data_IF_701386496102
#
_entry.id   IF_701386496102
#
_cell.length_a   1.000
_cell.length_b   1.000
_cell.length_c   1.000
_cell.angle_alpha   90.00
_cell.angle_beta   90.00
_cell.angle_gamma   90.00
#
_symmetry.space_group_name_H-M   'P 1'
#
loop_
_entity.id
_entity.type
_entity.pdbx_description
1 polymer ?
#
# COMPACT_ATOMS: atom_id res chain seq x y z
N UNK A 1 19.37 -15.04 -2.04
CA UNK A 1 18.68 -14.08 -3.38
C UNK A 1 20.38 -13.50 -3.27
N UNK A 2 20.83 -12.73 -4.22
CA UNK A 2 21.86 -11.74 -4.07
C UNK A 2 20.87 -10.44 -5.05
N UNK A 3 20.99 -9.08 -4.01
CA UNK A 3 20.56 -8.07 -4.69
C UNK A 3 21.21 -7.57 -5.99
N UNK A 4 22.52 -7.52 -5.82
CA UNK A 4 23.09 -7.57 -7.05
C UNK A 4 22.80 -8.16 -8.56
N UNK A 5 22.12 -9.13 -8.63
CA UNK A 5 21.52 -9.86 -9.89
C UNK A 5 20.26 -9.32 -10.38
N UNK A 6 19.70 -8.80 -9.48
CA UNK A 6 18.28 -8.53 -9.43
C UNK A 6 19.04 -6.49 -10.18
N UNK A 7 19.45 -5.63 -9.58
CA UNK A 7 19.67 -4.42 -9.44
C UNK A 7 21.02 -3.94 -10.37
N UNK A 8 22.00 -4.87 -10.44
CA UNK A 8 23.30 -4.76 -11.04
C UNK A 8 23.93 -3.46 -10.91
N UNK A 9 24.19 -2.39 -11.67
CA UNK A 9 24.70 -1.14 -11.15
C UNK A 9 23.85 -0.53 -10.26
N UNK A 10 22.99 -0.52 -10.12
CA UNK A 10 22.28 0.22 -8.84
C UNK A 10 22.57 -0.65 -7.68
N UNK A 11 22.89 -1.23 -7.36
CA UNK A 11 23.12 -2.08 -5.93
C UNK A 11 23.84 -1.35 -4.88
N UNK A 12 24.94 -1.11 -5.04
CA UNK A 12 25.81 -0.36 -4.15
C UNK A 12 24.80 0.81 -3.88
N UNK A 13 24.57 1.70 -4.36
CA UNK A 13 23.29 2.51 -4.24
C UNK A 13 22.15 2.35 -3.06
N UNK A 14 21.29 1.06 -3.94
CA UNK A 14 20.60 0.96 -2.46
C UNK A 14 21.25 0.14 -1.44
N UNK A 15 22.50 -0.58 -1.23
CA UNK A 15 22.54 -0.92 -0.38
C UNK A 15 23.28 0.18 0.70
N UNK A 16 24.30 1.11 0.32
CA UNK A 16 24.63 1.83 1.70
C UNK A 16 23.46 2.49 1.68
N UNK A 17 22.40 2.55 1.18
CA UNK A 17 20.93 3.51 1.96
C UNK A 17 20.03 2.49 2.76
N UNK A 18 20.58 1.33 2.03
CA UNK A 18 19.74 0.23 3.37
C UNK A 18 20.32 0.39 4.55
N UNK A 19 21.82 0.33 4.69
CA UNK A 19 22.90 0.60 5.78
C UNK A 19 22.72 1.88 6.44
N UNK A 20 22.12 3.10 6.05
CA UNK A 20 21.95 4.84 6.36
C UNK A 20 20.38 4.43 7.50
N UNK A 21 20.71 6.17 7.91
CA UNK A 21 19.22 6.07 8.18
C UNK A 21 18.46 6.46 7.17
N UNK A 22 17.58 5.82 7.76
CA UNK A 22 16.16 6.41 7.41
C UNK A 22 15.44 7.67 7.27
N UNK A 23 15.54 8.09 6.10
CA UNK A 23 14.07 9.21 5.72
C UNK A 23 12.41 9.10 6.01
N UNK A 24 12.02 9.84 6.98
CA UNK A 24 11.08 10.01 7.85
C UNK A 24 9.65 10.63 7.35
N UNK A 25 8.86 10.61 6.61
CA UNK A 25 7.93 11.68 6.77
C UNK A 25 6.36 11.50 7.79
N UNK A 26 6.30 13.06 8.11
CA UNK A 26 5.30 13.26 8.75
C UNK A 26 3.70 13.45 8.39
N UNK A 27 2.83 11.91 8.76
CA UNK A 27 1.41 12.26 8.26
C UNK A 27 0.41 13.02 9.34
N UNK A 28 -0.35 13.63 8.99
CA UNK A 28 -0.84 14.87 9.60
C UNK A 28 -2.03 14.13 10.21
N UNK A 29 -2.50 14.17 10.96
CA UNK A 29 -3.68 13.57 12.13
C UNK A 29 -4.75 14.79 11.61
N UNK A 30 -5.29 14.50 10.64
CA UNK A 30 -6.66 15.47 10.72
C UNK A 30 -7.89 15.35 11.60
N UNK A 31 -7.99 15.07 12.41
CA UNK A 31 -8.77 14.95 13.53
C UNK A 31 -7.98 15.83 14.83
N UNK A 32 -6.52 16.14 14.80
CA UNK A 32 -6.47 17.53 15.43
C UNK A 32 -6.36 19.15 14.76
N UNK A 33 -6.21 19.71 15.55
CA UNK A 33 -5.57 21.20 14.60
C UNK A 33 -4.98 20.63 13.42
N UNK A 34 -4.78 20.33 12.35
CA UNK A 34 -4.17 20.05 11.02
C UNK A 34 -3.76 21.31 10.70
N UNK A 35 -4.19 22.54 10.60
CA UNK A 35 -3.51 23.63 9.64
C UNK A 35 -2.61 24.15 10.89
N UNK A 36 -2.34 24.31 12.05
CA UNK A 36 -1.34 24.34 12.91
C UNK A 36 -0.16 23.44 12.76
N UNK A 37 -0.68 22.44 12.55
CA UNK A 37 0.27 21.23 12.78
C UNK A 37 1.05 21.44 11.32
N UNK A 38 0.43 21.54 10.26
CA UNK A 38 1.28 21.65 8.78
C UNK A 38 1.86 23.26 9.20
N UNK A 39 1.34 24.39 9.78
CA UNK A 39 2.38 25.42 9.05
C UNK A 39 3.55 25.22 10.39
N UNK A 40 3.42 24.49 11.47
CA UNK A 40 4.74 24.20 11.64
C UNK A 40 5.54 22.81 11.43
N UNK A 41 5.22 22.07 10.91
CA UNK A 41 6.14 21.21 9.36
C UNK A 41 6.70 22.37 7.74
N UNK A 42 6.00 23.25 7.85
CA UNK A 42 6.27 24.09 7.08
C UNK A 42 7.39 25.19 7.45
N UNK A 43 7.70 25.36 8.91
CA UNK A 43 8.70 26.28 9.20
C UNK A 43 9.24 25.47 9.14
N UNK A 44 9.51 24.11 9.78
CA UNK A 44 10.90 23.15 9.53
C UNK A 44 11.56 22.81 8.43
N UNK A 45 10.81 23.72 7.15
CA UNK A 45 11.11 23.39 5.77
C UNK A 45 10.78 21.87 5.35
N UNK A 46 9.90 21.20 6.03
CA UNK A 46 9.42 19.47 5.48
C UNK A 46 7.96 20.69 4.66
N UNK A 47 7.99 19.42 3.03
CA UNK A 47 6.77 19.75 2.37
C UNK A 47 6.03 18.90 2.33
N UNK A 48 4.48 19.74 2.09
CA UNK A 48 3.54 17.98 1.26
C UNK A 48 3.81 17.92 0.11
N UNK A 49 4.84 16.55 0.14
CA UNK A 49 4.98 15.95 -0.92
C UNK A 49 4.02 15.28 -1.30
N UNK A 50 2.09 15.08 -1.19
CA UNK A 50 1.08 14.86 -1.53
C UNK A 50 0.60 15.41 -2.21
N UNK A 51 0.40 16.56 -1.85
CA UNK A 51 -0.15 18.22 -2.44
C UNK A 51 0.63 18.65 -3.63
N UNK A 52 2.43 18.40 -3.30
CA UNK A 52 2.56 18.79 -4.51
C UNK A 52 2.56 18.32 -5.88
N UNK A 53 2.71 16.68 -5.45
CA UNK A 53 2.00 15.59 -6.61
C UNK A 53 0.78 15.85 -7.28
N UNK A 54 -0.29 16.17 -6.34
CA UNK A 54 -1.26 16.71 -6.76
C UNK A 54 -2.07 17.40 -7.44
N UNK A 55 -1.26 18.66 -7.58
CA UNK A 55 -0.94 19.84 -8.18
C UNK A 55 -0.29 19.68 -9.10
N UNK A 56 1.10 19.08 -9.80
CA UNK A 56 1.27 18.65 -11.19
C UNK A 56 0.43 17.79 -11.52
N UNK A 57 -0.67 17.11 -11.34
CA UNK A 57 -1.39 16.83 -11.91
C UNK A 57 -2.52 17.36 -12.60
N UNK A 58 -2.94 18.14 -11.91
CA UNK A 58 -3.78 19.21 -12.50
C UNK A 58 -3.69 19.93 -13.44
N UNK A 59 -1.80 20.55 -13.37
CA UNK A 59 -1.29 21.37 -13.89
C UNK A 59 -1.23 20.43 -15.77
N UNK A 60 -0.90 19.36 -15.82
CA UNK A 60 -0.44 18.47 -16.27
C UNK A 60 -1.78 17.96 -17.18
N UNK A 61 -3.13 18.17 -16.97
CA UNK A 61 -4.69 17.78 -16.97
C UNK A 61 -5.09 19.57 -18.38
N UNK A 62 -4.67 20.51 -18.03
CA UNK A 62 -4.98 21.66 -18.58
C UNK A 62 -4.10 21.98 -19.60
N UNK A 63 -2.46 21.53 -19.94
CA UNK A 63 -2.16 21.59 -21.06
C UNK A 63 -1.34 20.88 -22.10
N UNK A 64 -1.94 20.10 -22.35
CA UNK A 64 -1.81 19.13 -23.71
C UNK A 64 -2.73 18.15 -24.49
N UNK A 65 -2.67 18.31 -25.66
CA UNK A 65 -3.51 17.69 -26.68
C UNK A 65 -2.05 16.75 -27.13
N UNK A 66 -1.88 15.70 -26.31
CA UNK A 66 -1.30 14.54 -26.87
C UNK A 66 -2.00 12.94 -25.86
N UNK A 67 -2.82 12.30 -26.61
CA UNK A 67 -3.20 11.02 -25.65
C UNK A 67 -2.98 10.32 -24.83
N UNK A 68 -3.02 11.04 -23.46
CA UNK A 68 -3.68 9.95 -22.02
C UNK A 68 -4.71 9.61 -22.81
N UNK A 69 -4.37 8.24 -21.92
CA UNK A 69 -5.41 7.33 -22.30
C UNK A 69 -6.63 7.83 -21.90
N UNK A 70 -7.83 7.66 -23.19
CA UNK A 70 -8.71 8.37 -22.84
C UNK A 70 -10.06 8.25 -21.17
N UNK A 71 -10.59 9.64 -21.14
CA UNK A 71 -10.76 10.07 -19.72
C UNK A 71 -11.69 9.09 -19.45
N UNK A 72 -12.01 7.90 -19.74
CA UNK A 72 -12.95 6.56 -19.05
C UNK A 72 -11.87 5.64 -18.11
N UNK A 73 -10.53 6.28 -18.08
CA UNK A 73 -9.34 5.35 -17.28
C UNK A 73 -9.25 5.86 -15.70
N UNK A 74 -9.03 6.80 -15.73
CA UNK A 74 -9.45 8.08 -14.48
C UNK A 74 -10.65 8.82 -14.32
N UNK A 75 -11.66 9.31 -15.28
CA UNK A 75 -12.37 9.86 -14.56
C UNK A 75 -13.12 9.24 -13.39
N UNK A 76 -13.34 9.98 -12.37
CA UNK A 76 -14.25 9.86 -11.12
C UNK A 76 -15.13 8.77 -11.71
N UNK A 77 -14.94 7.18 -11.30
CA UNK A 77 -16.27 6.15 -11.12
C UNK A 77 -17.54 6.79 -11.89
N UNK A 78 -17.97 6.13 -12.84
CA UNK A 78 -19.29 6.24 -13.09
C UNK A 78 -20.20 6.55 -11.82
N UNK A 79 -19.94 6.47 -10.77
CA UNK A 79 -20.62 6.44 -9.47
C UNK A 79 -19.84 7.39 -8.57
N UNK A 80 -18.75 8.34 -8.94
CA UNK A 80 -18.67 9.68 -8.52
C UNK A 80 -19.18 10.74 -9.41
N UNK A 81 -20.80 10.87 -8.98
CA UNK A 81 -21.31 11.94 -9.70
C UNK A 81 -21.06 13.36 -9.01
N UNK A 82 -20.58 14.37 -9.31
CA UNK A 82 -20.57 15.54 -8.26
C UNK A 82 -21.83 16.53 -8.41
N UNK A 83 -22.45 16.23 -6.86
CA UNK A 83 -23.74 16.98 -7.01
C UNK A 83 -23.57 17.95 -5.88
N UNK A 84 -23.88 19.30 -6.26
CA UNK A 84 -23.65 20.31 -5.27
C UNK A 84 -24.74 21.03 -4.34
N UNK A 85 -24.73 20.93 -3.47
CA UNK A 85 -25.61 21.19 -2.52
C UNK A 85 -25.65 22.57 -1.74
N UNK A 86 -27.18 23.12 -1.24
CA UNK A 86 -26.93 24.62 -0.72
C UNK A 86 -26.30 24.36 0.79
N UNK A 87 -26.35 22.93 1.61
CA UNK A 87 -25.97 23.05 2.63
C UNK A 87 -25.06 21.67 2.76
N UNK A 88 -23.67 21.01 2.65
CA UNK A 88 -23.06 20.00 2.87
C UNK A 88 -23.63 19.02 4.06
N UNK A 89 -24.76 18.21 3.74
CA UNK A 89 -25.17 17.11 4.77
C UNK A 89 -23.94 15.96 4.38
N UNK A 90 -23.48 15.66 5.24
CA UNK A 90 -21.78 14.84 4.75
C UNK A 90 -23.31 12.99 5.61
N UNK A 91 -23.82 12.94 5.97
CA UNK A 91 -24.90 11.81 6.71
C UNK A 91 -25.34 11.06 5.23
N UNK A 92 -25.06 11.58 4.28
CA UNK A 92 -26.05 11.14 3.16
C UNK A 92 -24.65 10.01 2.21
N UNK A 93 -23.70 10.28 2.51
CA UNK A 93 -22.50 9.41 2.27
C UNK A 93 -22.66 7.95 3.14
N UNK A 94 -22.81 6.85 2.68
CA UNK A 94 -22.39 5.63 3.95
C UNK A 94 -21.27 6.04 4.41
N UNK A 95 -21.58 5.69 5.45
CA UNK A 95 -19.96 5.63 6.28
C UNK A 95 -19.10 4.69 5.84
N UNK A 96 -17.58 5.49 5.56
CA UNK A 96 -16.98 3.77 5.20
C UNK A 96 -16.49 3.16 6.68
N UNK A 97 -16.56 1.80 6.46
CA UNK A 97 -16.57 0.67 7.68
C UNK A 97 -15.14 0.33 7.14
N UNK A 98 -14.30 0.48 8.27
CA UNK A 98 -13.21 -0.85 8.09
C UNK A 98 -12.80 -1.62 8.74
N UNK A 99 -12.30 -2.36 8.40
CA UNK A 99 -11.99 -3.86 8.95
C UNK A 99 -9.89 -4.10 8.97
N UNK A 100 -9.82 -3.87 10.26
CA UNK A 100 -8.24 -3.89 10.62
C UNK A 100 -7.82 -5.24 10.99
N UNK A 101 -7.17 -5.71 10.18
CA UNK A 101 -7.12 -7.47 11.31
C UNK A 101 -5.41 -7.69 10.82
N UNK A 102 -4.96 -8.73 12.02
CA UNK A 102 -3.60 -8.64 12.10
C UNK A 102 -3.72 -9.86 12.97
N UNK A 103 -2.69 -11.24 12.37
CA UNK A 103 -2.66 -12.02 13.31
C UNK A 103 -2.45 -12.38 14.47
N UNK A 104 -1.37 -11.24 14.51
CA UNK A 104 -0.30 -11.42 16.04
C UNK A 104 -1.20 -9.97 17.26
N UNK A 105 -1.48 -11.06 18.18
CA UNK A 105 -2.11 -10.38 19.21
C UNK A 105 -1.61 -8.68 19.90
N UNK A 106 -0.02 -8.61 20.17
CA UNK A 106 0.64 -8.24 20.73
C UNK A 106 0.58 -6.99 19.72
N UNK A 107 0.41 -7.15 17.73
CA UNK A 107 0.55 -6.05 16.89
C UNK A 107 -0.83 -5.26 16.98
N UNK A 108 -1.93 -6.30 17.35
CA UNK A 108 -3.45 -5.76 17.48
C UNK A 108 -3.52 -4.44 19.13
N UNK A 109 -3.04 -4.98 19.73
CA UNK A 109 -2.99 -4.38 20.90
C UNK A 109 -2.06 -2.93 20.68
N UNK A 110 -1.22 -3.03 19.66
CA UNK A 110 -0.07 -1.47 19.65
C UNK A 110 -1.48 -1.02 18.59
N UNK A 111 -1.93 -1.70 17.60
CA UNK A 111 -2.85 -0.84 16.80
C UNK A 111 -4.19 0.24 17.37
N UNK A 112 -4.67 -0.74 18.77
CA UNK A 112 -5.23 -0.80 19.37
C UNK A 112 -4.81 1.11 20.05
N UNK A 113 -3.99 1.04 20.69
CA UNK A 113 -3.36 1.87 21.38
C UNK A 113 -3.22 3.17 20.28
N UNK A 114 -2.53 2.97 19.12
CA UNK A 114 -2.57 4.13 18.01
C UNK A 114 -4.29 4.52 17.88
N UNK A 115 -5.09 3.72 17.89
CA UNK A 115 -6.38 4.18 17.74
C UNK A 115 -6.50 4.89 18.38
N UNK A 116 -6.37 4.96 20.11
CA UNK A 116 -7.25 5.03 21.15
C UNK A 116 -6.20 6.90 20.86
N UNK A 117 -4.96 7.10 20.42
CA UNK A 117 -4.18 8.61 20.50
C UNK A 117 -4.50 9.31 19.55
N UNK A 118 -4.66 8.98 18.50
CA UNK A 118 -5.11 9.27 16.98
C UNK A 118 -6.51 9.65 16.33
N UNK A 119 -7.75 8.74 16.90
CA UNK A 119 -8.54 8.68 16.63
C UNK A 119 -10.03 8.81 17.37
N UNK A 120 -10.50 9.95 17.53
CA UNK A 120 -11.47 10.54 18.45
C UNK A 120 -12.74 9.22 19.43
N UNK A 121 -13.01 9.10 20.03
CA UNK A 121 -13.81 8.34 20.91
C UNK A 121 -15.20 7.82 19.79
N UNK A 122 -15.66 8.88 19.26
CA UNK A 122 -16.96 9.30 18.94
C UNK A 122 -17.08 8.43 17.48
N UNK A 123 -15.92 8.23 16.93
CA UNK A 123 -15.35 7.39 15.39
C UNK A 123 -15.15 5.68 16.02
N UNK A 124 -14.26 5.65 16.87
CA UNK A 124 -14.17 4.77 17.52
C UNK A 124 -15.45 3.44 18.22
N UNK A 125 -16.38 4.33 18.57
CA UNK A 125 -17.57 3.96 19.16
C UNK A 125 -18.80 3.61 18.04
N UNK A 126 -17.94 4.32 17.11
CA UNK A 126 -19.85 4.48 15.54
C UNK A 126 -19.79 2.89 14.78
N UNK A 127 -19.32 2.03 15.45
CA UNK A 127 -18.72 0.19 14.56
C UNK A 127 -18.53 0.84 12.99
N UNK A 128 -17.73 1.85 13.05
CA UNK A 128 -16.76 2.44 12.23
C UNK A 128 -15.54 1.43 11.77
N UNK A 129 -15.04 1.30 12.84
CA UNK A 129 -13.70 0.28 13.02
C UNK A 129 -13.71 -1.32 13.88
N UNK A 130 -13.66 -1.52 12.95
CA UNK A 130 -13.71 -3.60 13.54
C UNK A 130 -12.17 -3.69 13.70
N UNK A 131 -11.64 -4.04 14.32
CA UNK A 131 -10.23 -4.82 14.81
C UNK A 131 -10.41 -6.09 15.29
N UNK A 132 -9.44 -7.13 14.34
CA UNK A 132 -9.67 -8.64 14.59
C UNK A 132 -8.27 -9.05 14.62
N UNK A 133 -7.93 -10.48 15.49
CA UNK A 133 -6.81 -10.96 15.38
C UNK A 133 -7.11 -12.30 14.63
N UNK A 134 -7.53 -12.37 13.22
CA UNK A 134 -7.54 -13.57 12.80
C UNK A 134 -6.76 -13.87 11.66
N UNK A 135 -6.89 -15.49 11.09
CA UNK A 135 -5.19 -15.55 10.03
C UNK A 135 -6.15 -15.02 8.58
N UNK A 136 -5.28 -14.13 8.20
CA UNK A 136 -5.65 -13.32 6.77
C UNK A 136 -6.26 -14.36 5.74
N UNK A 137 -5.79 -15.37 5.71
CA UNK A 137 -6.02 -16.33 4.82
C UNK A 137 -6.89 -16.78 4.60
N UNK A 138 -8.26 -17.01 5.56
CA UNK A 138 -9.32 -17.34 5.95
C UNK A 138 -10.51 -16.51 5.08
N UNK A 139 -9.65 -15.14 4.62
CA UNK A 139 -11.08 -13.96 4.69
C UNK A 139 -11.81 -14.31 3.53
N UNK A 140 -11.52 -14.93 2.61
CA UNK A 140 -12.55 -15.24 1.13
C UNK A 140 -13.75 -16.51 1.89
N UNK A 141 -13.37 -16.64 2.86
CA UNK A 141 -14.48 -17.78 3.95
C UNK A 141 -15.56 -16.82 4.56
N UNK A 142 -14.23 -16.27 5.28
CA UNK A 142 -15.38 -15.12 6.48
C UNK A 142 -16.01 -14.26 5.70
N UNK A 143 -15.62 -13.47 5.05
CA UNK A 143 -16.16 -12.42 4.17
C UNK A 143 -16.29 -12.00 2.87
N UNK A 144 -16.20 -13.47 1.97
CA UNK A 144 -16.15 -13.15 0.35
C UNK A 144 -17.01 -11.95 0.04
N UNK A 145 -16.45 -11.58 -1.33
CA UNK A 145 -17.11 -10.72 -1.90
C UNK A 145 -17.91 -9.14 -1.15
N UNK A 146 -16.60 -8.67 0.10
CA UNK A 146 -17.50 -7.70 0.77
C UNK A 146 -17.05 -6.79 0.81
N UNK A 147 -15.70 -6.22 0.25
CA UNK A 147 -14.88 -5.35 0.55
C UNK A 147 -15.13 -4.56 -0.77
N UNK A 148 -15.25 -3.12 -1.07
CA UNK A 148 -14.77 -2.23 -2.06
C UNK A 148 -13.38 -2.08 -2.61
N UNK A 149 -12.99 -2.36 -1.17
CA UNK A 149 -11.22 -1.85 -1.20
C UNK A 149 -10.21 -2.47 0.22
N UNK A 150 -9.73 -3.40 -0.32
CA UNK A 150 -8.51 -4.08 0.33
C UNK A 150 -6.87 -3.74 0.15
N UNK A 151 -6.63 -3.68 1.23
CA UNK A 151 -4.75 -3.04 1.34
C UNK A 151 -4.44 -4.87 1.69
N UNK A 152 -3.35 -5.01 1.21
CA UNK A 152 -2.95 -6.60 1.62
C UNK A 152 -1.56 -6.22 2.02
N UNK A 153 -1.17 -5.80 3.15
CA UNK A 153 0.32 -5.80 3.47
C UNK A 153 1.12 -6.69 4.40
N UNK A 154 1.51 -7.73 3.61
CA UNK A 154 2.01 -8.76 4.06
C UNK A 154 3.23 -9.02 4.63
N UNK A 155 3.28 -9.93 5.67
CA UNK A 155 4.97 -10.34 6.40
C UNK A 155 5.94 -10.60 4.99
N UNK A 156 6.68 -9.94 5.59
CA UNK A 156 7.70 -10.39 4.55
C UNK A 156 9.83 -10.16 5.15
N UNK A 157 10.19 -10.58 4.48
CA UNK A 157 11.65 -10.28 4.94
C UNK A 157 11.82 -8.85 5.32
N UNK A 158 11.14 -7.82 5.46
CA UNK A 158 11.50 -6.69 5.85
C UNK A 158 13.03 -6.36 5.52
N UNK A 159 13.47 -5.92 4.61
CA UNK A 159 14.73 -5.68 4.47
C UNK A 159 15.45 -5.32 5.27
N UNK A 160 15.20 -3.91 5.14
CA UNK A 160 15.39 -2.85 6.22
C UNK A 160 15.43 -3.39 7.52
N UNK A 161 14.69 -3.49 7.89
CA UNK A 161 14.38 -4.23 9.73
C UNK A 161 15.53 -4.96 10.35
N UNK A 162 15.39 -6.40 9.10
CA UNK A 162 16.54 -6.94 9.02
C UNK A 162 18.22 -7.00 9.30
N UNK A 163 18.21 -5.98 8.40
CA UNK A 163 19.75 -5.15 8.77
C UNK A 163 20.07 -4.74 10.07
N UNK A 164 19.19 -4.23 10.80
CA UNK A 164 19.17 -3.21 12.09
C UNK A 164 19.17 -3.90 12.97
N UNK A 165 17.72 -5.11 13.14
CA UNK A 165 17.35 -5.62 14.70
C UNK A 165 18.16 -7.24 14.34
N UNK A 166 18.79 -7.73 15.41
CA UNK A 166 18.92 -8.79 15.30
C UNK A 166 17.87 -9.27 16.14
N UNK A 167 17.21 -9.01 17.16
CA UNK A 167 16.38 -9.93 17.63
C UNK A 167 14.86 -10.32 16.92
N UNK A 168 14.69 -11.26 16.88
CA UNK A 168 13.63 -12.35 16.34
C UNK A 168 13.79 -11.94 14.37
N UNK A 169 14.85 -11.74 14.07
CA UNK A 169 15.44 -11.53 12.75
C UNK A 169 15.13 -12.57 11.81
N UNK A 170 14.18 -12.85 10.87
CA UNK A 170 13.89 -13.56 9.92
C UNK A 170 14.98 -14.42 9.16
N UNK A 171 15.98 -13.80 9.27
CA UNK A 171 17.66 -14.41 8.81
C UNK A 171 17.99 -15.13 9.95
N UNK A 172 17.76 -15.43 10.91
CA UNK A 172 18.33 -16.46 11.76
C UNK A 172 17.97 -18.02 11.59
N UNK A 173 19.07 -18.86 11.44
CA UNK A 173 18.63 -20.43 11.31
C UNK A 173 17.93 -21.07 11.61
N UNK A 174 17.46 -20.47 12.38
CA UNK A 174 16.04 -21.59 13.32
C UNK A 174 14.86 -20.72 12.43
N UNK A 175 14.60 -20.10 11.53
CA UNK A 175 13.59 -19.26 10.36
C UNK A 175 13.58 -19.49 9.22
N UNK A 176 14.75 -20.41 9.32
CA UNK A 176 14.86 -20.73 7.56
C UNK A 176 13.82 -21.23 6.94
N UNK A 177 12.99 -22.34 7.59
CA UNK A 177 11.89 -22.88 6.57
C UNK A 177 10.82 -21.91 6.49
N UNK A 178 10.97 -21.08 7.59
CA UNK A 178 9.37 -19.65 7.70
C UNK A 178 9.90 -18.80 6.75
N UNK A 179 11.13 -18.76 6.53
CA UNK A 179 11.31 -17.48 5.34
C UNK A 179 11.31 -18.17 3.92
N UNK A 180 11.37 -19.29 3.73
CA UNK A 180 11.46 -19.81 2.51
C UNK A 180 10.29 -19.93 1.85
N UNK A 181 9.45 -20.29 3.10
CA UNK A 181 7.67 -20.74 2.38
C UNK A 181 6.83 -19.19 2.12
N UNK A 182 7.66 -17.68 2.67
CA UNK A 182 7.15 -16.50 2.42
C UNK A 182 6.29 -15.90 1.70
N UNK A 183 6.53 -16.39 0.27
CA UNK A 183 6.43 -16.06 -1.21
C UNK A 183 4.89 -17.02 -1.26
N UNK A 184 4.98 -18.40 -1.10
CA UNK A 184 3.42 -19.31 -0.43
C UNK A 184 2.52 -18.57 0.64
N UNK A 185 2.98 -18.05 1.55
CA UNK A 185 2.04 -17.00 2.42
C UNK A 185 1.76 -15.99 2.00
N UNK A 186 2.30 -15.37 1.21
CA UNK A 186 2.06 -13.79 0.81
C UNK A 186 0.87 -14.20 0.00
N UNK A 187 1.09 -15.05 -1.23
CA UNK A 187 0.54 -15.07 -2.02
C UNK A 187 -1.15 -15.64 -1.58
N UNK A 188 -1.59 -16.87 -0.47
CA UNK A 188 -2.69 -17.06 -0.18
C UNK A 188 -3.21 -16.20 0.48
N UNK A 189 -1.97 -14.47 1.38
CA UNK A 189 -3.03 -13.68 1.62
C UNK A 189 -3.57 -12.49 0.60
N UNK A 190 -2.79 -12.37 -0.11
CA UNK A 190 -3.65 -11.55 -1.17
C UNK A 190 -4.65 -12.31 -2.18
N UNK A 191 -4.78 -13.59 -2.28
CA UNK A 191 -5.71 -14.55 -3.26
C UNK A 191 -7.13 -14.31 -1.74
N UNK A 192 -6.68 -14.62 -1.22
CA UNK A 192 -7.99 -14.21 0.42
C UNK A 192 -8.68 -12.69 0.21
N UNK A 193 -7.54 -11.53 0.16
CA UNK A 193 -7.64 -10.26 0.00
C UNK A 193 -8.44 -9.94 -1.39
N UNK A 194 -8.08 -10.86 -2.63
CA UNK A 194 -8.67 -10.73 -3.71
C UNK A 194 -10.40 -11.13 -3.75
N UNK A 195 -10.65 -12.27 -3.40
CA UNK A 195 -11.31 -12.94 -2.69
C UNK A 195 -12.70 -12.45 -1.89
N UNK A 196 -12.46 -11.49 -0.71
CA UNK A 196 -13.20 -10.62 0.37
C UNK A 196 -13.41 -9.15 -0.40
N UNK A 197 -12.67 -9.09 -1.82
CA UNK A 197 -12.82 -8.01 -2.50
C UNK A 197 -14.41 -8.48 -3.55
N UNK A 198 -15.16 -7.25 -3.42
CA UNK A 198 -16.50 -7.17 -4.69
C UNK A 198 -16.09 -7.54 -5.96
N UNK A 199 -16.79 -7.85 -7.11
CA UNK A 199 -16.71 -7.81 -8.03
C UNK A 199 -16.30 -6.55 -8.36
N UNK A 200 -15.85 -5.66 -8.86
CA UNK A 200 -15.20 -4.59 -9.62
C UNK A 200 -14.19 -4.08 -8.57
N UNK A 201 -14.65 -4.32 -7.46
CA UNK A 201 -13.24 -3.70 -6.28
C UNK A 201 -12.07 -4.06 -6.51
N UNK A 202 -11.32 -2.88 -5.61
CA UNK A 202 -10.04 -3.05 -6.21
C UNK A 202 -8.92 -3.49 -4.51
N UNK A 203 -7.90 -3.84 -4.96
CA UNK A 203 -6.77 -4.62 -4.37
C UNK A 203 -5.63 -3.79 -3.89
N UNK A 204 -4.61 -3.21 -2.99
CA UNK A 204 -2.91 -3.29 -3.16
C UNK A 204 -2.52 -4.16 -2.57
N UNK A 205 -1.68 -5.00 -3.23
CA UNK A 205 -0.51 -5.51 -2.39
C UNK A 205 0.57 -4.47 -2.15
N UNK A 206 1.00 -4.91 -0.68
CA UNK A 206 2.03 -4.13 -0.52
C UNK A 206 3.32 -4.74 -0.16
N UNK A 207 4.41 -4.85 0.28
CA UNK A 207 5.48 -5.05 1.06
C UNK A 207 6.65 -4.25 1.25
N UNK A 208 7.74 -4.57 2.26
CA UNK A 208 8.29 -4.03 2.45
C UNK A 208 10.24 -4.64 1.93
N UNK A 209 9.86 -5.17 1.02
CA UNK A 209 10.98 -6.28 0.45
C UNK A 209 11.35 -5.95 -0.98
N UNK A 210 12.94 -5.87 -1.24
CA UNK A 210 13.00 -5.78 -2.80
C UNK A 210 13.21 -7.20 -3.49
N UNK A 211 12.47 -7.98 -3.04
CA UNK A 211 12.65 -9.44 -3.78
C UNK A 211 11.76 -9.80 -4.56
N UNK A 212 11.93 -9.80 -6.00
CA UNK A 212 10.85 -10.04 -6.40
C UNK A 212 9.78 -11.66 -6.41
N UNK A 213 11.01 -12.51 -5.68
CA UNK A 213 9.81 -13.63 -5.33
C UNK A 213 8.91 -13.54 -4.28
N UNK A 214 9.44 -12.45 -3.72
CA UNK A 214 7.99 -11.91 -2.48
C UNK A 214 7.49 -10.73 -3.06
N UNK A 215 7.22 -9.76 -4.58
CA UNK A 215 6.91 -9.11 -5.18
C UNK A 215 6.10 -9.53 -6.43
N UNK A 216 6.60 -9.41 -7.42
CA UNK A 216 5.96 -9.56 -8.84
C UNK A 216 5.90 -10.94 -8.91
N UNK A 217 6.18 -12.22 -8.43
CA UNK A 217 5.85 -13.27 -8.39
C UNK A 217 4.54 -13.34 -7.40
N UNK A 218 4.41 -12.79 -6.89
CA UNK A 218 3.10 -13.83 -5.39
C UNK A 218 1.96 -12.86 -6.54
N UNK A 219 2.22 -11.48 -7.21
CA UNK A 219 1.09 -11.47 -7.86
C UNK A 219 0.86 -12.11 -8.75
N UNK A 220 1.56 -12.53 -9.50
CA UNK A 220 1.31 -12.98 -10.80
C UNK A 220 0.42 -14.51 -10.09
N UNK A 221 1.24 -15.33 -9.14
CA UNK A 221 0.78 -16.44 -8.83
C UNK A 221 -0.44 -16.07 -7.93
N UNK A 222 -0.88 -15.04 -7.91
CA UNK A 222 -2.45 -14.85 -7.12
C UNK A 222 -3.19 -14.74 -7.89
N UNK A 223 -2.77 -14.09 -9.25
CA UNK A 223 -3.93 -13.97 -10.23
C UNK A 223 -4.04 -15.39 -10.67
N UNK A 224 -3.17 -16.18 -11.37
CA UNK A 224 -2.98 -17.23 -11.94
C UNK A 224 -4.19 -17.89 -10.78
N UNK A 225 -4.08 -18.26 -9.31
CA UNK A 225 -4.62 -19.13 -8.61
C UNK A 225 -6.10 -18.63 -8.50
N UNK A 226 -6.63 -17.38 -8.68
CA UNK A 226 -7.66 -17.11 -8.88
C UNK A 226 -8.44 -17.61 -10.14
N UNK A 227 -7.73 -17.61 -11.17
CA UNK A 227 -8.26 -17.40 -12.19
C UNK A 227 -8.64 -19.25 -12.79
N UNK A 228 -7.20 -20.22 -12.07
CA UNK A 228 -7.94 -21.42 -12.54
C UNK A 228 -8.39 -22.08 -11.01
N UNK A 229 -8.65 -21.54 -10.03
CA UNK A 229 -9.53 -22.21 -8.45
C UNK A 229 -10.65 -21.57 -8.88
N UNK A 230 -10.84 -20.57 -9.11
CA UNK A 230 -12.30 -19.61 -9.04
C UNK A 230 -12.53 -18.86 -10.03
N UNK A 231 -12.25 -19.29 -10.98
CA UNK A 231 -12.90 -18.94 -12.42
C UNK A 231 -12.39 -17.07 -11.94
N UNK A 232 -11.66 -16.52 -11.52
CA UNK A 232 -11.96 -15.13 -11.13
C UNK A 232 -11.02 -14.12 -11.83
N UNK A 233 -11.56 -13.10 -12.53
CA UNK A 233 -10.22 -12.31 -13.24
C UNK A 233 -10.03 -11.32 -12.48
N UNK A 234 -8.38 -10.79 -12.60
CA UNK A 234 -8.05 -9.82 -11.84
C UNK A 234 -7.17 -8.99 -12.91
N UNK A 235 -7.26 -7.79 -12.42
CA UNK A 235 -6.23 -6.53 -13.77
C UNK A 235 -5.49 -6.29 -13.00
N UNK A 236 -4.20 -6.15 -13.70
CA UNK A 236 -3.20 -5.14 -12.78
C UNK A 236 -3.70 -3.65 -13.06
N UNK A 237 -3.58 -2.67 -12.19
CA UNK A 237 -3.69 -1.46 -12.99
C UNK A 237 -2.37 -0.89 -13.20
N UNK A 238 -2.42 -0.68 -14.34
CA UNK A 238 -1.18 0.46 -14.30
C UNK A 238 -1.01 1.78 -13.64
N UNK A 239 0.58 1.66 -12.91
CA UNK A 239 0.91 2.85 -11.69
C UNK A 239 1.84 3.39 -12.45
N UNK A 240 1.90 3.68 -13.49
CA UNK A 240 3.10 4.43 -13.98
C UNK A 240 3.26 5.88 -14.03
N UNK A 241 1.84 6.38 -14.53
CA UNK A 241 1.65 7.78 -14.17
C UNK A 241 1.70 8.04 -12.38
N UNK A 242 0.78 7.34 -11.70
CA UNK A 242 1.60 7.75 -10.28
C UNK A 242 2.92 7.72 -9.86
N UNK A 243 3.39 7.06 -9.80
CA UNK A 243 4.69 6.46 -10.41
C UNK A 243 5.36 7.89 -10.40
N UNK A 244 5.26 8.52 -11.98
CA UNK A 244 5.91 10.40 -12.05
C UNK A 244 5.26 11.26 -11.23
N UNK A 245 4.58 11.03 -10.92
CA UNK A 245 3.97 12.07 -9.79
C UNK A 245 4.66 12.51 -8.63
N UNK A 246 4.96 11.00 -8.14
CA UNK A 246 5.90 11.15 -6.93
C UNK A 246 7.61 10.75 -7.05
N UNK A 247 7.88 10.82 -8.31
CA UNK A 247 9.59 10.76 -8.65
C UNK A 247 10.17 11.75 -8.48
N UNK A 248 9.64 12.80 -7.83
CA UNK A 248 10.24 14.03 -7.22
C UNK A 248 10.46 13.88 -5.86
N UNK A 249 9.92 12.64 -5.22
CA UNK A 249 10.39 12.89 -3.54
C UNK A 249 10.61 10.92 -3.38
N UNK A 250 10.57 10.21 -4.11
CA UNK A 250 10.96 8.76 -4.06
C UNK A 250 11.71 8.51 -5.35
N UNK A 251 12.64 7.39 -4.85
CA UNK A 251 13.91 6.51 -6.22
C UNK A 251 12.61 5.91 -6.37
N UNK A 252 12.18 5.09 -7.46
CA UNK A 252 11.70 4.40 -8.37
C UNK A 252 12.41 2.95 -9.12
N UNK A 253 12.51 1.93 -9.13
CA UNK A 253 12.75 0.88 -9.57
C UNK A 253 11.88 0.77 -11.15
N UNK A 254 12.35 1.30 -12.19
CA UNK A 254 11.49 1.33 -13.36
C UNK A 254 11.13 -0.02 -14.12
N UNK A 255 11.92 -0.75 -13.57
CA UNK A 255 11.86 -2.22 -14.77
C UNK A 255 11.37 -3.44 -13.93
N UNK A 256 10.08 -2.99 -13.06
CA UNK A 256 8.89 -3.58 -12.91
C UNK A 256 8.36 -4.70 -13.53
N UNK A 257 7.72 -5.79 -13.56
CA UNK A 257 6.73 -6.31 -14.73
C UNK A 257 5.25 -5.78 -14.21
N UNK A 258 5.34 -5.94 -13.05
CA UNK A 258 3.95 -5.46 -12.36
C UNK A 258 4.28 -4.86 -10.96
N UNK A 259 3.33 -4.00 -10.86
CA UNK A 259 3.70 -2.93 -9.94
C UNK A 259 4.46 -1.78 -9.76
N UNK A 260 5.05 -1.61 -8.60
CA UNK A 260 5.66 -0.44 -8.65
C UNK A 260 6.89 -0.48 -7.54
N UNK A 261 8.00 0.02 -7.38
CA UNK A 261 8.74 -0.65 -6.24
C UNK A 261 9.90 0.52 -5.89
N UNK A 262 9.83 1.06 -4.76
CA UNK A 262 10.26 2.45 -4.12
C UNK A 262 11.73 2.02 -3.64
N UNK A 263 12.61 2.32 -4.39
CA UNK A 263 14.09 1.91 -3.89
C UNK A 263 14.84 2.59 -2.44
N UNK A 264 15.57 1.96 -1.47
CA UNK A 264 16.44 3.14 -0.89
C UNK A 264 17.66 3.79 -1.47
N UNK A 265 17.55 4.82 -1.41
CA UNK A 265 18.46 5.98 -2.24
C UNK A 265 18.89 7.25 -0.94
N UNK A 266 20.60 7.50 -1.05
CA UNK A 266 20.45 8.31 0.23
C UNK A 266 20.50 10.06 -0.36
N UNK A 267 19.74 10.30 -1.20
CA UNK A 267 18.83 11.52 -1.42
C UNK A 267 17.90 11.41 -0.88
N UNK A 268 16.97 10.17 -1.26
CA UNK A 268 15.34 10.01 -0.76
C UNK A 268 15.87 8.48 0.34
N UNK A 269 15.80 8.27 1.26
CA UNK A 269 16.41 7.23 1.96
C UNK A 269 14.82 6.53 2.12
N UNK A 270 13.63 6.73 1.77
CA UNK A 270 12.73 5.82 1.74
C UNK A 270 12.67 4.12 1.57
N UNK A 271 11.70 3.72 1.81
CA UNK A 271 11.56 2.04 1.38
C UNK A 271 12.63 0.94 2.11
N UNK A 272 12.69 -0.29 1.57
CA UNK A 272 11.87 -0.33 0.46
C UNK A 272 10.44 -0.50 0.59
N UNK A 273 9.94 -0.51 -0.35
CA UNK A 273 8.29 -0.34 -0.53
C UNK A 273 7.90 -0.98 -2.02
N UNK A 274 7.43 -2.30 -1.79
CA UNK A 274 6.90 -2.37 -3.27
C UNK A 274 5.23 -2.11 -2.98
N UNK A 275 4.88 -2.03 -4.31
CA UNK A 275 3.14 -1.78 -4.28
C UNK A 275 2.52 -2.32 -5.63
N UNK A 276 1.35 -2.65 -5.36
CA UNK A 276 0.67 -3.21 -7.22
C UNK A 276 -0.73 -3.40 -6.47
N UNK A 277 -1.36 -2.23 -7.69
CA UNK A 277 -2.33 -2.27 -7.66
C UNK A 277 -3.25 -3.38 -8.40
N UNK A 278 -4.25 -3.77 -8.04
CA UNK A 278 -5.29 -4.58 -9.19
C UNK A 278 -6.46 -4.22 -8.95
N UNK A 279 -7.85 -4.70 -10.02
CA UNK A 279 -8.79 -4.74 -10.08
C UNK A 279 -9.83 -6.05 -10.15
N UNK A 280 -10.24 -6.53 -9.17
CA UNK A 280 -11.02 -8.09 -9.47
C UNK A 280 -12.37 -7.97 -10.61
N UNK A 281 -12.18 -8.30 -11.70
CA UNK A 281 -13.21 -8.11 -12.86
C UNK A 281 -14.59 -8.91 -12.75
N UNK A 282 -14.65 -9.82 -12.14
CA UNK A 282 -15.60 -11.19 -11.64
C UNK A 282 -15.89 -11.74 -10.40
#
# INVERSE_FOLDING_TARGET
MTYSVQFGDLWPSIRVSLLSEQKYGALVNNFAAWDHVNAKLEQLSAKDFVNKAISHWELQSEGGESAAPSPASWACSPNLRCFTFARGDVSRFPPANLAANDLSTSRIARLQKILHSYVPQEIRDRNQVRVTSWDGRKWGELEGDTYDRVLVDVPCTTDRHSLHEEENNIFKRSRKKERQILPVLQMQLLAAGLLATKPGGHVVYSTCSLSHLQNEYVVQGAIELLANQYSIQVQVEDLTHFRRLFMDTFCFFSSCQVGELVIPNLMANFGPMYFCKMRRLT
#
